data_IF_729701006746
#
_entry.id   IF_729701006746
#
_cell.length_a   1.000
_cell.length_b   1.000
_cell.length_c   1.000
_cell.angle_alpha   90.00
_cell.angle_beta   90.00
_cell.angle_gamma   90.00
#
_symmetry.space_group_name_H-M   'P 1'
#
loop_
_entity.id
_entity.type
_entity.pdbx_description
1 polymer ?
#
# COMPACT_ATOMS: atom_id res chain seq x y z
N UNK A 1 7.89 -32.59 2.71
CA UNK A 1 6.98 -31.81 2.56
C UNK A 1 5.87 -31.13 3.76
N UNK A 2 5.98 -31.55 4.59
CA UNK A 2 4.86 -30.94 5.73
C UNK A 2 5.62 -29.97 6.55
N UNK A 3 6.50 -29.60 6.68
CA UNK A 3 7.50 -28.50 7.17
C UNK A 3 7.55 -26.81 6.02
N UNK A 4 7.71 -28.02 4.95
CA UNK A 4 8.36 -26.51 4.09
C UNK A 4 6.63 -26.42 4.02
N UNK A 5 5.55 -26.47 3.80
CA UNK A 5 4.44 -26.08 4.32
C UNK A 5 3.57 -25.30 4.95
N UNK A 6 4.47 -25.77 6.37
CA UNK A 6 3.98 -25.03 7.58
C UNK A 6 5.31 -23.87 7.86
N UNK A 7 6.32 -23.91 6.59
CA UNK A 7 7.38 -22.88 7.02
C UNK A 7 6.51 -21.57 6.14
N UNK A 8 5.75 -21.79 4.86
CA UNK A 8 5.41 -20.72 3.83
C UNK A 8 4.21 -20.34 4.44
N UNK A 9 3.57 -21.52 4.82
CA UNK A 9 1.90 -21.11 5.95
C UNK A 9 2.22 -21.40 7.21
N UNK A 10 2.62 -20.26 8.26
CA UNK A 10 2.51 -20.37 9.71
C UNK A 10 1.46 -20.16 9.98
N UNK A 11 0.89 -21.10 11.72
CA UNK A 11 0.05 -19.95 12.40
C UNK A 11 0.30 -18.81 12.57
N UNK A 12 -0.84 -17.65 12.13
CA UNK A 12 -0.56 -16.36 12.10
C UNK A 12 -0.65 -15.78 13.15
N UNK A 13 -1.60 -16.22 14.11
CA UNK A 13 -2.34 -15.54 15.37
C UNK A 13 -2.00 -16.83 16.52
N UNK A 14 -0.96 -16.79 17.71
CA UNK A 14 -0.44 -17.21 18.60
C UNK A 14 -1.76 -17.88 19.39
N UNK A 15 -2.08 -18.13 20.55
CA UNK A 15 -3.01 -18.23 21.36
C UNK A 15 -3.17 -17.38 22.55
N UNK A 16 -1.87 -17.05 22.71
CA UNK A 16 -1.73 -15.15 23.72
C UNK A 16 -2.17 -14.49 22.67
N UNK A 17 -1.98 -14.26 21.03
CA UNK A 17 -2.52 -13.09 20.51
C UNK A 17 -3.92 -13.44 20.49
N UNK A 18 -4.47 -14.42 20.54
CA UNK A 18 -6.06 -14.64 20.46
C UNK A 18 -7.34 -13.74 21.82
N UNK A 19 -6.40 -13.90 22.60
CA UNK A 19 -6.78 -13.01 24.26
C UNK A 19 -6.22 -11.77 23.96
N UNK A 20 -4.74 -11.40 23.85
CA UNK A 20 -4.81 -10.02 23.69
C UNK A 20 -5.48 -9.08 22.55
N UNK A 21 -6.39 -10.00 21.13
CA UNK A 21 -6.54 -8.80 20.28
C UNK A 21 -8.15 -8.19 20.87
N UNK A 22 -8.46 -9.05 22.13
CA UNK A 22 -9.44 -8.73 23.01
C UNK A 22 -9.56 -7.10 23.64
N UNK A 23 -8.48 -7.24 24.02
CA UNK A 23 -8.45 -5.96 24.73
C UNK A 23 -7.89 -4.30 23.54
N UNK A 24 -7.43 -5.20 22.63
CA UNK A 24 -6.86 -4.15 21.09
C UNK A 24 -8.20 -2.45 21.21
N UNK A 25 -7.63 -2.20 21.24
CA UNK A 25 -8.24 -0.29 20.92
C UNK A 25 -7.63 0.55 20.16
N UNK A 26 -8.01 0.51 18.87
CA UNK A 26 -7.49 1.68 18.56
C UNK A 26 -7.59 3.51 18.54
N UNK A 27 -6.44 3.83 18.33
CA UNK A 27 -6.48 5.17 18.72
C UNK A 27 -5.54 6.29 17.42
N UNK A 28 -6.29 6.70 16.72
CA UNK A 28 -5.57 7.57 15.54
C UNK A 28 -5.90 8.88 15.75
N UNK A 29 -5.21 9.72 15.36
CA UNK A 29 -5.22 11.54 15.21
C UNK A 29 -4.77 11.68 14.11
N UNK A 30 -5.84 12.85 13.14
CA UNK A 30 -5.71 12.80 11.85
C UNK A 30 -5.63 14.86 12.14
N UNK A 31 -4.09 14.81 11.71
CA UNK A 31 -3.45 16.61 11.53
C UNK A 31 -3.97 17.05 10.22
N UNK A 32 -4.50 16.36 8.88
CA UNK A 32 -4.29 16.99 7.73
C UNK A 32 -5.74 18.10 7.43
N UNK A 33 -5.06 19.10 6.73
CA UNK A 33 -5.75 20.66 6.56
C UNK A 33 -6.63 20.28 5.80
N UNK A 34 -6.26 19.43 4.95
CA UNK A 34 -7.80 19.41 3.56
C UNK A 34 -8.80 18.09 4.50
N UNK A 35 -8.27 17.34 5.49
CA UNK A 35 -8.92 16.76 6.47
C UNK A 35 -10.51 17.42 6.96
N UNK A 36 -9.42 17.55 8.26
CA UNK A 36 -10.14 18.75 9.28
C UNK A 36 -11.24 19.66 8.56
N UNK A 37 -10.67 20.39 7.88
CA UNK A 37 -11.25 21.84 7.76
C UNK A 37 -12.26 21.76 5.93
N UNK A 38 -12.20 20.70 5.04
CA UNK A 38 -12.92 20.98 4.08
C UNK A 38 -13.78 19.42 4.27
N UNK A 39 -13.10 18.57 4.45
CA UNK A 39 -13.81 17.35 4.29
C UNK A 39 -14.62 16.38 5.43
N UNK A 40 -14.61 16.42 6.60
CA UNK A 40 -14.77 16.02 7.74
C UNK A 40 -16.41 16.74 7.95
N UNK A 41 -16.61 17.71 7.70
CA UNK A 41 -18.35 18.39 7.64
C UNK A 41 -18.96 17.22 6.51
N UNK A 42 -18.49 17.17 5.05
CA UNK A 42 -18.92 16.41 4.06
C UNK A 42 -19.11 14.60 4.56
N UNK A 43 -17.89 14.45 5.09
CA UNK A 43 -18.18 12.98 5.62
C UNK A 43 -19.04 12.65 6.47
N UNK A 44 -19.34 13.14 7.68
CA UNK A 44 -20.05 13.34 8.71
C UNK A 44 -21.43 13.10 8.08
N UNK A 45 -21.87 13.73 6.90
CA UNK A 45 -22.90 13.74 6.51
C UNK A 45 -22.97 12.63 5.28
N UNK A 46 -22.13 12.22 5.26
CA UNK A 46 -22.20 11.05 3.75
C UNK A 46 -22.21 9.75 4.16
N UNK A 47 -21.48 9.02 5.80
CA UNK A 47 -21.66 8.06 6.18
C UNK A 47 -22.94 8.06 5.83
N UNK A 48 -24.29 8.38 6.47
CA UNK A 48 -25.40 8.67 5.92
C UNK A 48 -26.10 7.81 5.14
N UNK A 49 -25.62 7.72 3.75
CA UNK A 49 -26.02 7.18 2.47
C UNK A 49 -25.38 5.66 2.63
N UNK A 50 -24.66 5.35 3.81
CA UNK A 50 -24.36 4.02 3.96
C UNK A 50 -25.51 3.65 4.70
N UNK A 51 -25.86 1.92 4.28
CA UNK A 51 -27.48 1.29 4.86
C UNK A 51 -26.57 0.98 6.51
N UNK A 52 -27.25 1.38 7.39
CA UNK A 52 -26.39 0.63 8.77
C UNK A 52 -26.60 -0.70 9.15
N UNK A 53 -26.95 -1.74 7.86
CA UNK A 53 -26.72 -3.15 7.99
C UNK A 53 -25.24 -3.35 7.04
N UNK A 54 -25.19 -2.54 6.29
CA UNK A 54 -23.59 -2.42 6.22
C UNK A 54 -22.37 -2.46 6.44
N UNK A 55 -21.23 -3.47 6.43
CA UNK A 55 -20.15 -3.74 7.11
C UNK A 55 -19.06 -2.33 7.18
N UNK A 56 -18.76 -2.51 7.87
CA UNK A 56 -17.68 -1.29 7.43
C UNK A 56 -16.50 -2.24 6.56
N UNK A 57 -16.08 -3.15 7.03
CA UNK A 57 -15.09 -3.79 6.25
C UNK A 57 -15.45 -3.90 4.76
N UNK A 58 -16.74 -4.36 4.75
CA UNK A 58 -17.46 -4.35 3.32
C UNK A 58 -17.34 -2.71 2.07
N UNK A 59 -17.52 -1.63 2.86
CA UNK A 59 -17.01 0.01 2.89
C UNK A 59 -15.81 -0.03 2.16
N UNK A 60 -14.87 -0.46 2.96
CA UNK A 60 -13.18 -0.64 2.45
C UNK A 60 -13.22 -1.49 1.27
N UNK A 61 -13.75 -2.65 1.71
CA UNK A 61 -13.42 -3.57 0.50
C UNK A 61 -14.32 -2.93 -0.80
N UNK A 62 -15.11 -1.99 -1.21
CA UNK A 62 -15.78 -1.63 -2.11
C UNK A 62 -14.76 -0.28 -2.64
N UNK A 63 -14.24 0.46 -1.52
CA UNK A 63 -13.16 1.08 -1.55
C UNK A 63 -11.81 1.03 -2.98
N UNK A 64 -11.53 -0.31 -1.99
CA UNK A 64 -10.55 -0.85 -2.67
C UNK A 64 -10.73 -1.71 -4.08
N UNK A 65 -11.98 -1.73 -4.25
CA UNK A 65 -12.24 -2.27 -5.79
C UNK A 65 -12.40 -1.39 -6.36
N UNK A 66 -12.66 0.24 -6.51
CA UNK A 66 -12.43 0.94 -7.32
C UNK A 66 -10.99 1.64 -7.89
N UNK A 67 -9.95 1.20 -7.11
CA UNK A 67 -8.52 1.31 -7.04
C UNK A 67 -8.16 0.54 -8.01
N UNK A 68 -8.66 -1.21 -7.89
CA UNK A 68 -8.44 -2.44 -8.83
C UNK A 68 -9.03 -1.77 -10.41
N UNK A 69 -10.04 -1.31 -10.23
CA UNK A 69 -10.62 -0.88 -11.81
C UNK A 69 -10.03 -0.02 -12.32
N UNK A 70 -9.51 1.17 -11.89
CA UNK A 70 -8.19 1.83 -12.16
C UNK A 70 -6.88 1.45 -12.70
N UNK A 71 -6.35 0.52 -12.03
CA UNK A 71 -5.52 -0.39 -11.87
C UNK A 71 -5.34 -1.00 -13.31
N UNK A 72 -6.41 -2.01 -13.46
CA UNK A 72 -6.86 -2.84 -14.65
C UNK A 72 -6.77 -1.79 -16.02
N UNK A 73 -7.68 -0.73 -15.73
CA UNK A 73 -8.25 0.00 -17.17
C UNK A 73 -6.58 0.71 -17.24
N UNK A 74 -5.70 1.19 -16.37
CA UNK A 74 -4.42 1.52 -16.71
C UNK A 74 -3.54 0.54 -17.14
N UNK A 75 -3.59 -0.37 -17.09
CA UNK A 75 -2.73 -1.55 -17.42
C UNK A 75 -3.35 -2.31 -19.17
N UNK A 76 -4.52 -1.89 -19.26
CA UNK A 76 -5.05 -2.28 -20.97
C UNK A 76 -4.65 -0.41 -21.76
N UNK A 77 -4.68 0.41 -21.37
CA UNK A 77 -4.54 1.35 -22.22
C UNK A 77 -2.96 1.95 -21.82
N UNK A 78 -2.39 2.15 -21.26
CA UNK A 78 -0.87 2.10 -20.70
C UNK A 78 0.47 1.25 -20.29
N UNK A 79 0.19 -0.14 -21.21
CA UNK A 79 0.91 -0.89 -20.12
C UNK A 79 2.59 -0.17 -20.27
N UNK A 80 3.26 0.34 -21.02
CA UNK A 80 4.30 1.19 -20.92
C UNK A 80 4.52 1.55 -19.56
N UNK A 81 3.54 2.15 -19.24
CA UNK A 81 3.33 3.60 -18.10
C UNK A 81 3.66 4.92 -18.90
N UNK A 82 3.37 4.94 -20.38
CA UNK A 82 3.29 5.92 -20.76
C UNK A 82 2.54 6.21 -22.11
N UNK A 83 2.27 7.35 -22.68
CA UNK A 83 1.27 7.33 -23.57
C UNK A 83 2.46 7.27 -24.93
N UNK A 84 2.35 5.70 -25.61
CA UNK A 84 3.62 5.70 -26.90
C UNK A 84 3.26 6.95 -27.83
N UNK A 85 4.37 7.13 -28.70
CA UNK A 85 4.77 8.46 -29.83
C UNK A 85 3.31 8.20 -30.78
N UNK A 86 1.89 8.94 -30.93
CA UNK A 86 1.15 8.42 -31.85
C UNK A 86 -0.38 7.99 -31.02
N UNK A 87 0.07 7.33 -30.01
CA UNK A 87 -1.02 6.55 -29.78
C UNK A 87 -2.26 7.56 -28.62
N UNK A 88 -3.16 7.85 -29.28
CA UNK A 88 -4.57 8.33 -28.23
C UNK A 88 -5.20 7.88 -27.35
N UNK A 89 -4.69 8.48 -26.55
CA UNK A 89 -4.90 7.62 -25.41
C UNK A 89 -6.11 8.54 -24.47
N UNK A 90 -7.49 8.19 -24.47
CA UNK A 90 -8.84 8.89 -24.45
C UNK A 90 -8.97 9.28 -23.06
N UNK A 91 -8.96 10.52 -23.23
CA UNK A 91 -8.90 11.48 -21.64
C UNK A 91 -10.17 11.10 -20.63
N UNK A 92 -10.76 10.26 -21.02
CA UNK A 92 -11.92 9.63 -20.31
C UNK A 92 -11.29 8.51 -19.11
N UNK A 93 -10.46 8.13 -19.78
CA UNK A 93 -9.40 6.99 -18.66
C UNK A 93 -9.12 7.96 -17.49
N UNK A 94 -8.32 8.91 -17.58
CA UNK A 94 -7.88 9.79 -16.62
C UNK A 94 -8.78 10.30 -16.10
N UNK A 95 -10.08 10.93 -16.53
CA UNK A 95 -11.34 11.26 -15.73
C UNK A 95 -11.97 10.06 -14.17
N UNK A 96 -11.82 9.09 -15.17
CA UNK A 96 -12.03 8.06 -14.06
C UNK A 96 -11.12 7.13 -13.32
N UNK A 97 -9.77 7.32 -13.64
CA UNK A 97 -8.42 7.19 -12.54
C UNK A 97 -9.01 8.27 -11.41
N UNK A 98 -8.66 9.72 -11.68
CA UNK A 98 -9.37 10.54 -10.80
C UNK A 98 -10.96 10.50 -9.80
N UNK A 99 -11.81 9.85 -10.70
CA UNK A 99 -12.98 9.64 -10.37
C UNK A 99 -13.15 8.16 -8.69
N UNK A 100 -12.10 7.20 -9.39
CA UNK A 100 -11.32 5.89 -8.99
C UNK A 100 -11.31 6.09 -6.88
N UNK A 101 -9.93 6.89 -7.48
CA UNK A 101 -9.38 7.50 -6.38
C UNK A 101 -9.77 8.39 -5.80
N UNK A 102 -10.91 9.41 -5.69
CA UNK A 102 -11.84 9.95 -4.74
C UNK A 102 -12.96 9.18 -4.38
N UNK A 103 -13.34 8.09 -5.15
CA UNK A 103 -14.08 7.26 -4.69
C UNK A 103 -13.58 6.25 -3.73
N UNK A 104 -12.08 6.10 -3.46
CA UNK A 104 -11.40 5.31 -2.59
C UNK A 104 -11.18 5.92 -1.36
N UNK A 105 -10.68 7.32 -1.62
CA UNK A 105 -10.53 8.35 -0.13
C UNK A 105 -12.02 8.39 0.65
N UNK A 106 -13.30 8.51 -0.35
CA UNK A 106 -14.80 8.58 0.31
C UNK A 106 -14.84 7.37 1.33
N UNK A 107 -14.32 6.06 0.20
CA UNK A 107 -14.95 4.70 1.22
C UNK A 107 -14.16 4.87 2.44
N UNK A 108 -12.69 4.93 1.87
CA UNK A 108 -12.12 5.01 3.02
C UNK A 108 -12.53 6.10 4.27
N UNK A 109 -12.68 6.79 4.24
CA UNK A 109 -13.22 8.16 5.14
C UNK A 109 -14.84 7.57 5.85
N UNK A 110 -14.96 6.92 5.12
CA UNK A 110 -16.37 6.56 5.71
C UNK A 110 -16.36 5.59 6.05
N UNK A 111 -15.17 4.60 6.26
CA UNK A 111 -15.59 3.12 7.19
C UNK A 111 -15.72 3.13 8.65
N UNK A 112 -14.64 4.25 9.33
CA UNK A 112 -14.33 3.82 10.71
C UNK A 112 -15.69 4.80 11.32
N UNK A 113 -16.20 5.84 10.38
CA UNK A 113 -17.32 6.71 11.07
C UNK A 113 -18.56 5.74 10.84
N UNK A 114 -18.83 4.59 10.11
CA UNK A 114 -19.92 3.58 9.60
C UNK A 114 -19.37 2.67 11.20
N UNK A 115 -18.10 2.29 11.21
CA UNK A 115 -18.09 1.47 12.25
C UNK A 115 -18.41 1.80 13.55
N UNK A 116 -18.10 3.38 14.00
CA UNK A 116 -18.61 3.78 14.87
C UNK A 116 -20.04 4.47 14.96
N UNK A 117 -20.64 4.53 14.17
CA UNK A 117 -21.78 4.62 13.57
C UNK A 117 -23.28 3.08 13.89
N UNK A 118 -22.48 2.74 13.66
CA UNK A 118 -23.01 0.79 13.76
C UNK A 118 -22.45 0.26 15.21
N UNK A 119 -21.75 0.75 16.20
CA UNK A 119 -20.57 0.06 17.53
C UNK A 119 -20.01 -1.19 16.77
N UNK A 120 -19.61 -1.26 15.62
CA UNK A 120 -18.95 -2.02 15.13
C UNK A 120 -17.17 -1.80 14.91
N UNK A 121 -16.69 -1.22 15.40
CA UNK A 121 -15.58 -0.66 15.58
C UNK A 121 -14.62 -2.04 16.28
N UNK A 122 -13.73 -2.66 15.66
CA UNK A 122 -12.53 -3.81 16.37
C UNK A 122 -10.97 -3.83 15.61
N UNK A 123 -10.10 -4.74 15.99
CA UNK A 123 -9.01 -4.50 15.70
C UNK A 123 -8.69 -5.53 14.29
N UNK A 124 -10.18 -5.83 13.65
CA UNK A 124 -9.94 -6.69 12.30
C UNK A 124 -10.37 -5.44 11.69
N UNK A 125 -11.46 -4.86 11.84
CA UNK A 125 -11.62 -3.78 10.95
C UNK A 125 -10.45 -2.82 10.61
N UNK A 126 -9.62 -2.43 11.45
CA UNK A 126 -8.06 -1.48 10.99
C UNK A 126 -7.43 -2.61 10.32
N UNK A 127 -7.33 -3.76 10.88
CA UNK A 127 -6.24 -4.40 9.89
C UNK A 127 -6.66 -4.65 8.59
N UNK A 128 -8.17 -4.89 8.23
CA UNK A 128 -8.80 -4.43 6.75
C UNK A 128 -8.32 -3.95 6.26
N UNK A 129 -8.81 -2.26 6.74
CA UNK A 129 -8.43 -0.77 6.27
C UNK A 129 -7.24 -0.89 5.84
N UNK A 130 -6.11 -0.69 6.84
CA UNK A 130 -4.52 -0.57 6.75
C UNK A 130 -3.85 -1.82 5.71
N UNK A 131 -4.99 -2.69 5.79
CA UNK A 131 -4.48 -4.38 5.03
C UNK A 131 -4.79 -3.71 3.47
N UNK A 132 -5.68 -3.29 3.28
CA UNK A 132 -6.32 -2.49 2.29
C UNK A 132 -5.01 -1.62 1.10
N UNK A 133 -5.37 -0.47 2.50
CA UNK A 133 -4.25 0.86 1.59
C UNK A 133 -3.02 0.34 1.70
N UNK A 134 -2.38 -0.68 2.34
CA UNK A 134 -1.00 -1.15 2.25
C UNK A 134 -0.87 -1.83 0.11
N UNK A 135 -2.23 -2.36 -0.03
CA UNK A 135 -2.16 -2.42 -1.88
C UNK A 135 -2.85 -1.32 -2.66
N UNK A 136 -3.18 -0.71 -1.83
CA UNK A 136 -3.66 0.58 -2.96
C UNK A 136 -2.43 1.73 -2.54
N UNK A 137 -1.82 1.89 -2.17
CA UNK A 137 -0.60 2.45 -2.08
C UNK A 137 0.50 2.32 -3.47
N UNK A 138 0.45 0.98 -3.60
CA UNK A 138 0.86 0.46 -4.77
C UNK A 138 0.30 0.98 -6.02
N UNK A 139 -0.97 0.49 -5.87
CA UNK A 139 -1.64 0.79 -7.48
C UNK A 139 -2.00 1.98 -7.98
N UNK A 140 -2.43 3.23 -6.54
CA UNK A 140 -2.79 4.26 -7.15
C UNK A 140 -1.56 4.81 -7.29
N UNK A 141 -0.34 4.86 -6.82
CA UNK A 141 0.86 5.72 -6.96
C UNK A 141 1.44 5.15 -8.71
N UNK A 142 1.01 3.79 -8.77
CA UNK A 142 1.64 2.88 -10.28
C UNK A 142 1.07 3.89 -11.36
N UNK A 143 -0.71 4.03 -11.07
CA UNK A 143 -1.19 4.68 -11.92
C UNK A 143 -1.12 6.12 -11.83
N UNK A 144 -1.14 6.61 -10.97
CA UNK A 144 -0.67 8.32 -11.18
C UNK A 144 0.92 8.50 -12.06
N UNK A 145 2.27 7.57 -11.62
CA UNK A 145 3.16 7.70 -12.31
C UNK A 145 2.70 7.28 -13.67
N UNK A 146 1.93 6.63 -14.53
CA UNK A 146 1.65 6.64 -15.65
C UNK A 146 1.12 7.46 -15.94
N UNK A 147 -0.20 8.41 -15.51
CA UNK A 147 -0.41 9.58 -15.67
C UNK A 147 0.34 10.61 -16.02
N UNK A 148 1.25 10.66 -15.15
CA UNK A 148 2.67 11.82 -15.21
C UNK A 148 3.68 10.79 -16.52
N UNK A 149 3.26 10.36 -17.50
CA UNK A 149 4.22 9.72 -18.14
C UNK A 149 5.98 9.67 -17.67
N UNK A 150 5.62 8.92 -16.87
CA UNK A 150 7.36 8.54 -16.13
C UNK A 150 7.70 6.96 -16.46
N UNK A 151 6.91 6.30 -17.69
CA UNK A 151 7.40 4.92 -17.79
C UNK A 151 7.65 4.12 -16.97
N UNK A 152 8.55 3.18 -17.30
CA UNK A 152 8.80 1.59 -17.06
C UNK A 152 10.57 2.29 -16.71
N UNK A 153 11.40 2.73 -15.96
CA UNK A 153 12.77 2.83 -15.10
C UNK A 153 12.88 2.72 -13.90
N UNK A 154 13.95 3.21 -13.71
CA UNK A 154 14.54 3.56 -12.59
C UNK A 154 13.99 3.77 -11.57
N UNK A 155 13.64 5.56 -12.33
CA UNK A 155 13.12 6.57 -11.52
C UNK A 155 11.59 6.30 -10.79
N UNK A 156 10.99 5.74 -11.83
CA UNK A 156 9.67 5.33 -11.47
C UNK A 156 9.56 4.40 -10.44
N UNK A 157 10.63 3.30 -10.42
CA UNK A 157 11.12 2.09 -9.19
C UNK A 157 11.04 2.71 -7.99
N UNK A 158 11.70 3.13 -8.12
CA UNK A 158 12.46 4.37 -6.88
C UNK A 158 11.07 5.14 -6.63
N UNK A 159 10.40 6.84 -6.98
CA UNK A 159 9.61 6.97 -6.67
C UNK A 159 8.26 6.06 -6.04
N UNK A 160 8.10 5.12 -7.10
CA UNK A 160 7.10 4.39 -6.38
C UNK A 160 7.17 3.70 -4.22
N UNK A 161 8.42 3.04 -4.98
CA UNK A 161 8.83 2.85 -3.78
C UNK A 161 9.16 3.41 -2.57
N UNK A 162 9.79 4.59 -3.09
CA UNK A 162 9.64 5.50 -1.81
C UNK A 162 8.52 6.22 -1.14
N UNK A 163 7.20 6.03 -1.49
CA UNK A 163 5.69 6.51 -1.37
C UNK A 163 5.50 4.93 -0.22
N UNK A 164 5.76 4.03 -0.79
CA UNK A 164 5.37 2.85 -0.10
C UNK A 164 6.34 2.81 0.86
N UNK A 165 7.49 3.17 1.57
CA UNK A 165 8.28 3.26 2.23
C UNK A 165 7.73 3.65 3.16
N UNK A 166 7.21 5.37 2.93
CA UNK A 166 6.47 5.97 3.83
C UNK A 166 5.14 5.63 4.56
N UNK A 167 4.56 5.12 3.71
CA UNK A 167 3.19 4.37 4.53
C UNK A 167 3.67 3.40 5.54
N UNK A 168 5.23 2.69 5.39
CA UNK A 168 5.40 1.72 5.73
C UNK A 168 5.72 2.02 7.35
N UNK A 169 6.34 3.41 7.26
CA UNK A 169 7.14 4.31 8.53
C UNK A 169 5.87 4.79 9.23
N UNK A 170 4.89 5.31 8.54
CA UNK A 170 3.46 5.43 9.60
C UNK A 170 2.87 4.54 10.47
N UNK A 171 3.26 2.78 9.64
CA UNK A 171 2.70 2.03 10.58
C UNK A 171 3.43 1.50 11.59
N UNK A 172 5.01 1.57 11.49
CA UNK A 172 5.88 1.32 12.40
C UNK A 172 5.60 2.52 13.27
N UNK A 173 5.75 3.61 13.17
CA UNK A 173 5.40 4.60 14.58
C UNK A 173 3.98 4.01 15.34
N UNK A 174 3.24 3.49 14.72
CA UNK A 174 1.75 3.39 15.40
C UNK A 174 2.24 1.91 16.12
N UNK A 175 2.95 1.41 15.36
CA UNK A 175 3.19 -0.65 15.84
C UNK A 175 4.79 -0.29 17.41
N UNK A 176 4.94 1.02 17.41
CA UNK A 176 5.85 1.73 18.38
C UNK A 176 5.17 2.64 19.80
N UNK A 177 4.03 3.10 19.40
CA UNK A 177 3.39 3.94 19.54
C UNK A 177 2.13 3.44 20.36
N UNK A 178 1.52 3.13 19.70
CA UNK A 178 0.04 2.79 19.64
C UNK A 178 -0.97 3.60 18.94
N UNK A 179 -0.48 4.63 18.58
CA UNK A 179 -1.00 5.75 18.01
C UNK A 179 -0.70 5.79 16.57
N UNK A 180 -1.83 6.20 15.41
CA UNK A 180 -1.69 6.16 14.57
C UNK A 180 -1.81 8.16 14.51
N UNK A 181 -0.58 8.65 13.71
CA UNK A 181 -0.34 10.18 14.01
C UNK A 181 -0.47 10.58 12.32
N UNK A 182 -1.21 11.03 11.91
CA UNK A 182 -1.29 11.48 10.18
C UNK A 182 -1.36 13.29 10.58
N UNK A 183 0.01 13.63 9.84
CA UNK A 183 0.90 14.81 9.74
C UNK A 183 -0.40 15.78 9.03
N UNK A 184 -0.19 17.36 8.89
CA UNK A 184 -0.62 17.56 8.29
C UNK A 184 -0.75 17.78 6.60
N UNK A 185 0.52 16.77 5.84
CA UNK A 185 0.07 16.79 4.69
C UNK A 185 0.41 15.32 4.39
N UNK A 186 -0.60 14.42 4.64
CA UNK A 186 -1.12 13.44 4.82
C UNK A 186 -1.34 12.42 3.29
N UNK A 187 -2.21 11.02 3.81
CA UNK A 187 -2.83 10.61 2.88
C UNK A 187 -3.68 11.25 2.10
N UNK A 188 -4.36 12.20 2.69
CA UNK A 188 -5.42 13.22 1.84
C UNK A 188 -5.07 13.79 1.12
N UNK A 189 -4.13 14.84 1.50
CA UNK A 189 -3.32 15.86 0.68
C UNK A 189 -3.11 15.40 -0.62
N UNK A 190 -2.09 13.74 -0.28
CA UNK A 190 -1.59 13.36 -2.07
C UNK A 190 -2.48 12.72 -2.40
N UNK A 191 -3.42 11.97 -2.33
CA UNK A 191 -4.88 11.89 -3.19
C UNK A 191 -5.53 12.47 -3.55
N UNK A 192 -5.59 14.03 -3.29
CA UNK A 192 -6.65 14.78 -4.03
C UNK A 192 -5.42 15.79 -4.96
N UNK A 193 -4.04 15.45 -4.79
CA UNK A 193 -2.53 15.87 -5.54
C UNK A 193 -2.65 14.76 -6.86
N UNK A 194 -3.11 13.63 -6.58
CA UNK A 194 -3.64 12.69 -7.49
C UNK A 194 -4.80 12.63 -8.64
N UNK A 195 -5.39 13.66 -7.67
CA UNK A 195 -6.79 13.43 -8.43
C UNK A 195 -6.53 14.97 -9.22
N UNK A 196 -6.05 15.94 -9.05
CA UNK A 196 -6.23 16.96 -9.68
C UNK A 196 -4.88 16.39 -10.65
N UNK A 197 -3.86 15.83 -10.77
CA UNK A 197 -3.13 15.40 -11.54
C UNK A 197 -3.50 14.32 -12.87
N UNK A 198 -4.26 13.52 -12.54
CA UNK A 198 -5.39 12.95 -13.27
C UNK A 198 -5.90 13.94 -14.17
N UNK A 199 -6.89 14.61 -13.49
CA UNK A 199 -7.87 15.36 -14.19
C UNK A 199 -6.85 16.47 -15.01
N UNK A 200 -5.93 17.25 -14.73
CA UNK A 200 -4.90 18.15 -15.62
C UNK A 200 -4.40 16.70 -16.74
N UNK A 201 -3.87 16.11 -16.37
CA UNK A 201 -3.73 14.68 -17.72
C UNK A 201 -4.91 14.79 -18.82
N UNK A 202 -6.23 14.66 -18.24
CA UNK A 202 -7.80 14.48 -19.08
C UNK A 202 -7.33 15.68 -19.72
N UNK A 203 -7.44 16.98 -18.97
CA UNK A 203 -7.55 18.43 -19.95
C UNK A 203 -6.63 18.48 -21.02
N UNK A 204 -5.22 18.04 -20.56
CA UNK A 204 -4.33 19.19 -21.13
C UNK A 204 -3.61 17.84 -22.21
N UNK A 205 -4.24 16.61 -21.88
CA UNK A 205 -3.34 15.27 -22.44
C UNK A 205 -2.17 15.04 -21.68
N UNK A 206 -1.68 13.54 -21.89
CA UNK A 206 -0.58 13.48 -21.23
C UNK A 206 1.02 14.16 -21.13
N UNK A 207 1.42 14.64 -22.66
CA UNK A 207 2.36 15.33 -23.72
C UNK A 207 2.59 16.45 -23.00
N UNK A 208 1.20 16.76 -21.86
CA UNK A 208 1.60 18.33 -20.93
C UNK A 208 2.96 18.00 -19.70
N UNK A 209 2.78 17.07 -18.94
CA UNK A 209 3.77 16.57 -18.24
C UNK A 209 5.46 16.76 -18.67
N UNK A 210 5.37 16.56 -20.36
CA UNK A 210 6.69 16.91 -20.42
C UNK A 210 7.09 17.96 -20.80
N UNK A 211 6.17 19.24 -20.76
CA UNK A 211 6.34 20.48 -20.57
C UNK A 211 7.92 20.55 -19.85
N UNK A 212 9.05 21.36 -19.78
CA UNK A 212 9.78 21.81 -19.47
C UNK A 212 9.61 23.19 -18.52
N UNK A 213 9.73 23.43 -17.02
CA UNK A 213 9.71 24.25 -16.37
C UNK A 213 10.92 24.66 -15.75
N UNK A 214 11.67 26.05 -15.93
CA UNK A 214 12.78 26.33 -14.86
C UNK A 214 12.18 26.89 -13.67
N UNK A 215 12.68 26.68 -12.86
CA UNK A 215 12.62 26.92 -11.30
C UNK A 215 13.85 26.72 -10.33
N UNK A 216 14.40 28.11 -10.32
CA UNK A 216 15.43 28.80 -9.25
C UNK A 216 16.83 28.12 -9.89
N UNK A 217 16.71 28.49 -11.31
CA UNK A 217 17.70 28.05 -12.32
C UNK A 217 17.78 26.58 -13.08
N UNK A 218 16.80 25.77 -12.22
CA UNK A 218 16.92 24.05 -12.78
C UNK A 218 16.09 23.91 -13.46
N UNK A 219 16.08 23.76 -14.95
CA UNK A 219 14.80 23.76 -16.14
C UNK A 219 15.12 21.70 -16.34
N UNK A 220 13.83 21.40 -15.61
CA UNK A 220 13.01 19.89 -15.47
C UNK A 220 11.78 19.52 -16.12
N UNK A 221 11.17 18.57 -16.65
CA UNK A 221 10.07 18.40 -17.06
C UNK A 221 9.07 18.22 -15.81
N UNK A 222 7.40 18.43 -15.88
CA UNK A 222 6.81 18.81 -14.92
C UNK A 222 6.66 18.09 -14.07
N UNK A 223 6.43 16.35 -14.81
CA UNK A 223 6.96 15.17 -13.96
C UNK A 223 7.51 14.82 -13.43
N UNK A 224 9.30 15.11 -13.83
CA UNK A 224 10.50 15.25 -13.09
C UNK A 224 10.06 16.17 -11.63
N UNK A 225 9.27 17.27 -11.77
CA UNK A 225 9.44 18.39 -10.90
C UNK A 225 8.01 17.54 -9.81
N UNK A 226 6.76 16.93 -10.42
CA UNK A 226 5.90 16.45 -9.29
C UNK A 226 6.71 15.40 -8.26
N UNK A 227 7.25 14.05 -9.61
CA UNK A 227 8.14 12.94 -8.68
C UNK A 227 8.95 13.63 -7.69
N UNK A 228 10.04 14.96 -7.81
CA UNK A 228 10.59 14.98 -6.49
C UNK A 228 10.34 15.40 -5.49
N UNK A 229 8.86 16.15 -5.68
CA UNK A 229 8.30 16.81 -4.59
C UNK A 229 6.93 15.72 -3.76
N UNK A 230 6.96 14.72 -4.49
CA UNK A 230 6.55 13.45 -4.36
C UNK A 230 7.45 12.81 -3.45
N UNK A 231 8.40 12.39 -4.07
CA UNK A 231 9.86 11.82 -3.06
C UNK A 231 10.28 12.61 -1.77
N UNK A 232 10.18 14.20 -2.37
CA UNK A 232 10.64 14.83 -0.97
C UNK A 232 9.51 14.92 0.12
N UNK A 233 8.42 14.88 0.03
CA UNK A 233 7.17 14.87 0.52
C UNK A 233 7.04 13.52 2.06
N UNK A 234 7.67 12.36 1.17
CA UNK A 234 7.29 10.95 1.78
C UNK A 234 8.39 10.76 2.52
N UNK A 235 9.84 11.67 1.92
CA UNK A 235 11.29 11.44 3.30
C UNK A 235 10.57 12.73 4.50
N UNK A 236 10.03 13.43 4.34
CA UNK A 236 9.45 14.54 5.63
C UNK A 236 8.53 13.41 6.08
N UNK A 237 8.28 12.82 5.88
CA UNK A 237 6.47 12.08 6.26
C UNK A 237 7.98 11.12 7.26
N UNK A 238 8.74 9.97 6.82
CA UNK A 238 9.31 9.50 7.25
C UNK A 238 10.47 9.60 8.49
N UNK A 239 10.80 11.33 8.03
CA UNK A 239 11.44 11.54 8.98
C UNK A 239 10.68 11.97 10.55
N UNK A 240 9.85 12.81 10.47
CA UNK A 240 8.32 12.67 11.28
C UNK A 240 7.88 11.74 11.84
N UNK A 241 7.87 10.54 11.32
CA UNK A 241 7.66 9.42 12.57
C UNK A 241 8.66 8.88 12.66
N UNK A 242 9.93 8.58 12.40
CA UNK A 242 10.86 8.82 13.44
C UNK A 242 10.97 9.36 14.63
N UNK A 243 10.81 10.72 14.57
CA UNK A 243 10.82 11.75 15.54
C UNK A 243 9.81 10.85 16.36
N UNK A 244 8.45 11.05 15.84
CA UNK A 244 7.40 10.12 16.94
C UNK A 244 7.86 9.00 17.53
N UNK A 245 8.50 7.81 17.01
CA UNK A 245 8.82 6.99 17.57
C UNK A 245 9.96 7.98 18.89
N UNK A 246 10.77 8.30 18.60
CA UNK A 246 12.01 8.63 19.10
C UNK A 246 11.15 9.40 20.90
N UNK A 247 10.31 10.09 20.48
CA UNK A 247 9.73 11.26 21.06
C UNK A 247 9.16 10.42 22.26
N UNK A 248 7.94 9.05 21.85
CA UNK A 248 7.42 8.63 22.69
C UNK A 248 7.96 7.98 23.84
N UNK A 249 9.75 7.77 23.74
CA UNK A 249 10.20 7.26 24.65
C UNK A 249 9.84 5.38 25.55
N UNK A 250 9.14 4.81 24.57
CA UNK A 250 8.86 4.00 24.86
C UNK A 250 9.80 2.68 25.09
N UNK A 251 10.60 2.83 23.83
CA UNK A 251 12.13 1.81 23.46
C UNK A 251 13.29 2.16 22.95
N UNK A 252 14.63 2.58 23.25
CA UNK A 252 15.22 2.51 22.54
C UNK A 252 15.21 2.76 21.19
N UNK A 253 15.72 3.29 20.25
CA UNK A 253 15.71 3.27 19.06
C UNK A 253 16.09 2.07 18.26
N UNK A 254 17.33 1.48 18.96
CA UNK A 254 18.44 0.72 18.25
C UNK A 254 17.29 -0.68 17.76
N UNK A 255 16.21 -1.02 19.24
CA UNK A 255 15.28 -2.20 19.54
C UNK A 255 14.56 -1.91 18.45
N UNK A 256 14.09 -0.97 17.81
CA UNK A 256 12.72 -0.97 16.92
C UNK A 256 13.25 -0.45 15.19
N UNK A 257 14.49 -1.07 14.69
CA UNK A 257 15.34 -1.27 13.44
C UNK A 257 14.74 -2.35 13.33
N UNK A 258 14.37 -3.29 14.10
CA UNK A 258 14.46 -4.91 13.89
C UNK A 258 13.40 -4.98 12.57
N UNK A 259 12.55 -4.04 12.79
CA UNK A 259 11.02 -4.24 12.44
C UNK A 259 11.24 -3.76 10.94
N UNK A 260 12.18 -3.08 10.60
CA UNK A 260 12.39 -2.17 9.70
C UNK A 260 13.40 -2.95 8.44
N UNK A 261 14.15 -4.13 8.90
CA UNK A 261 14.70 -4.38 8.15
C UNK A 261 14.33 -5.34 6.99
N UNK A 262 12.94 -5.85 7.37
CA UNK A 262 12.07 -6.23 6.25
C UNK A 262 12.34 -5.37 5.14
N UNK A 263 11.50 -4.57 5.08
CA UNK A 263 11.21 -3.47 3.84
C UNK A 263 12.35 -3.11 3.49
N UNK A 264 13.85 -2.71 4.38
CA UNK A 264 14.62 -2.34 3.86
C UNK A 264 15.45 -3.11 2.79
N UNK A 265 15.12 -4.84 3.32
CA UNK A 265 15.78 -5.56 2.57
C UNK A 265 15.03 -5.49 0.68
N UNK A 266 13.61 -5.77 0.83
CA UNK A 266 12.61 -5.52 -0.16
C UNK A 266 12.63 -3.97 -1.09
N UNK A 267 12.99 -2.89 0.00
CA UNK A 267 13.40 -2.01 -1.07
C UNK A 267 14.95 -1.98 -1.91
N UNK A 268 16.66 -2.23 -1.37
CA UNK A 268 16.99 -2.57 -1.69
C UNK A 268 17.26 -3.78 -3.30
N UNK A 269 16.46 -4.92 -2.77
CA UNK A 269 16.81 -5.73 -3.87
C UNK A 269 15.33 -5.73 -4.94
N UNK A 270 14.59 -4.42 -5.01
CA UNK A 270 13.61 -4.14 -6.26
C UNK A 270 14.68 -3.15 -6.93
N UNK A 271 15.42 -2.17 -6.14
CA UNK A 271 16.27 -0.91 -7.21
C UNK A 271 17.76 -1.93 -7.46
N UNK A 272 18.09 -2.86 -7.15
CA UNK A 272 19.28 -3.66 -7.38
C UNK A 272 18.80 -4.81 -8.53
N UNK A 273 17.68 -5.40 -8.38
CA UNK A 273 17.67 -6.37 -9.09
C UNK A 273 16.87 -5.41 -10.55
N UNK A 274 16.23 -4.29 -10.49
CA UNK A 274 15.77 -3.57 -11.38
C UNK A 274 17.13 -3.01 -12.20
N UNK A 275 18.38 -3.24 -11.53
CA UNK A 275 19.34 -2.20 -12.27
C UNK A 275 20.24 -3.58 -12.53
N UNK A 276 20.30 -4.58 -12.16
CA UNK A 276 21.26 -5.98 -12.90
C UNK A 276 20.57 -6.44 -14.06
N UNK A 277 18.65 -6.38 -13.98
CA UNK A 277 17.88 -6.89 -14.98
C UNK A 277 16.74 -6.42 -16.10
N UNK A 278 17.41 -5.15 -16.41
CA UNK A 278 16.46 -4.07 -16.97
C UNK A 278 15.43 -4.98 -18.08
N UNK A 279 16.06 -6.03 -18.43
CA UNK A 279 15.10 -6.15 -19.21
C UNK A 279 13.79 -6.99 -18.30
N UNK A 280 13.97 -7.13 -17.17
CA UNK A 280 12.58 -7.82 -16.70
C UNK A 280 10.98 -6.60 -16.69
N UNK A 281 11.98 -5.10 -16.79
CA UNK A 281 11.34 -4.04 -16.74
C UNK A 281 10.73 -4.12 -18.35
N UNK A 282 11.28 -4.40 -19.11
CA UNK A 282 10.81 -4.08 -20.64
C UNK A 282 9.94 -5.72 -20.94
N UNK A 283 10.34 -6.29 -20.46
CA UNK A 283 9.35 -7.53 -21.14
C UNK A 283 8.35 -7.97 -19.94
N UNK A 284 8.48 -7.67 -18.47
CA UNK A 284 7.42 -7.85 -17.80
C UNK A 284 7.30 -6.91 -16.32
N UNK A 285 7.49 -6.11 -16.75
CA UNK A 285 6.53 -4.78 -15.68
C UNK A 285 6.39 -4.76 -14.78
N UNK A 286 4.62 -4.95 -15.04
CA UNK A 286 3.25 -5.33 -14.24
C UNK A 286 3.90 -6.65 -13.01
N UNK A 287 3.90 -7.63 -13.98
CA UNK A 287 4.22 -8.65 -12.96
C UNK A 287 5.37 -8.39 -11.74
N UNK A 288 6.28 -8.22 -12.10
CA UNK A 288 7.61 -7.88 -11.31
C UNK A 288 7.62 -6.84 -10.25
N UNK A 289 6.95 -5.35 -11.13
CA UNK A 289 6.87 -4.53 -9.74
C UNK A 289 5.46 -5.08 -9.26
N UNK A 290 4.15 -5.88 -9.40
CA UNK A 290 3.46 -6.22 -8.55
C UNK A 290 3.40 -7.10 -7.64
N UNK A 291 4.29 -8.06 -7.99
CA UNK A 291 4.75 -9.16 -6.99
C UNK A 291 5.77 -8.05 -5.97
N UNK A 292 6.77 -6.95 -6.27
CA UNK A 292 6.93 -6.45 -5.04
C UNK A 292 5.78 -5.36 -4.04
N UNK A 293 4.86 -5.14 -4.89
CA UNK A 293 4.07 -4.44 -4.10
C UNK A 293 3.07 -5.45 -3.49
N UNK A 294 2.89 -6.67 -3.49
CA UNK A 294 2.18 -7.69 -2.75
C UNK A 294 3.10 -7.92 -1.73
N UNK A 295 4.48 -8.20 -1.60
CA UNK A 295 5.39 -8.85 -0.87
C UNK A 295 5.70 -7.46 0.36
N UNK A 296 5.62 -5.89 -0.18
CA UNK A 296 5.18 -5.18 0.46
C UNK A 296 4.76 -4.88 1.56
N UNK A 297 2.94 -5.48 1.30
CA UNK A 297 2.12 -5.13 1.73
C UNK A 297 1.78 -6.49 2.36
N UNK A 298 2.38 -7.59 2.29
CA UNK A 298 2.54 -8.24 3.03
C UNK A 298 3.45 -8.13 4.29
N UNK A 299 3.95 -7.29 4.02
CA UNK A 299 5.41 -7.18 5.26
C UNK A 299 4.54 -6.23 6.13
N UNK A 300 3.68 -5.12 5.95
CA UNK A 300 3.29 -4.14 6.49
C UNK A 300 1.66 -4.60 7.34
N UNK A 301 0.92 -6.18 6.48
CA UNK A 301 -0.15 -6.26 7.03
C UNK A 301 0.31 -7.06 8.62
N UNK A 302 1.55 -7.85 8.43
CA UNK A 302 2.43 -8.56 9.52
C UNK A 302 2.53 -7.68 10.39
N UNK A 303 3.29 -6.62 10.53
CA UNK A 303 3.40 -5.26 11.52
C UNK A 303 2.27 -4.91 11.63
N UNK A 304 1.10 -4.61 11.52
CA UNK A 304 0.24 -4.64 11.52
C UNK A 304 -0.26 -5.53 12.53
N UNK A 305 -1.03 -6.89 11.92
CA UNK A 305 -1.41 -7.82 13.11
C UNK A 305 -0.60 -7.79 14.50
N UNK A 306 0.73 -7.91 14.24
CA UNK A 306 1.86 -8.21 15.10
C UNK A 306 1.05 -6.69 16.51
N UNK A 307 1.05 -5.82 15.87
CA UNK A 307 0.18 -4.88 16.82
C UNK A 307 -0.59 -5.27 17.59
N UNK A 308 -1.79 -5.24 16.69
CA UNK A 308 -3.07 -5.66 16.96
C UNK A 308 -3.31 -6.78 18.23
N UNK A 309 -2.30 -7.78 17.71
CA UNK A 309 -1.89 -9.67 18.67
C UNK A 309 -1.15 -8.45 20.15
N UNK A 310 -0.57 -7.79 19.83
CA UNK A 310 0.21 -6.97 20.82
C UNK A 310 1.74 -8.33 20.82
N UNK A 311 1.93 -8.80 19.59
CA UNK A 311 3.36 -9.47 19.63
C UNK A 311 4.65 -8.60 18.77
N UNK A 312 5.29 -9.64 19.27
CA UNK A 312 6.37 -9.28 18.58
C UNK A 312 6.37 -9.69 16.80
N UNK A 313 7.16 -8.56 15.95
CA UNK A 313 7.53 -9.19 14.86
C UNK A 313 8.58 -10.05 14.45
N UNK A 314 8.34 -10.95 13.64
CA UNK A 314 9.52 -12.17 13.63
C UNK A 314 10.00 -11.40 12.51
N UNK A 315 11.85 -11.35 12.61
CA UNK A 315 12.30 -10.51 11.89
C UNK A 315 12.42 -11.06 10.28
N UNK A 316 12.40 -12.93 10.24
CA UNK A 316 12.80 -13.13 9.00
C UNK A 316 11.32 -13.38 8.53
N UNK A 317 10.69 -13.04 7.52
CA UNK A 317 9.56 -13.17 6.49
C UNK A 317 9.48 -14.29 5.49
N UNK A 318 10.16 -15.31 5.25
CA UNK A 318 10.25 -16.47 4.54
C UNK A 318 9.75 -16.45 3.08
N UNK A 319 9.08 -15.75 2.36
CA UNK A 319 8.75 -15.02 1.34
C UNK A 319 9.71 -14.05 0.88
N UNK A 320 10.40 -13.84 1.60
CA UNK A 320 11.82 -12.86 1.18
C UNK A 320 13.11 -13.56 1.19
N UNK A 321 13.04 -14.86 1.59
CA UNK A 321 14.19 -15.31 1.20
C UNK A 321 14.95 -15.33 0.13
N UNK A 322 13.75 -15.49 -1.43
CA UNK A 322 14.39 -15.48 -2.37
C UNK A 322 14.79 -13.84 -2.76
N UNK A 323 14.89 -12.96 -1.85
CA UNK A 323 15.25 -11.17 -2.57
C UNK A 323 16.55 -11.68 -1.68
N UNK A 324 16.98 -12.17 -0.91
CA UNK A 324 18.44 -12.35 -0.35
C UNK A 324 18.93 -12.66 -0.80
N UNK A 325 19.13 -13.41 -2.01
CA UNK A 325 20.07 -13.71 -3.24
C UNK A 325 19.09 -12.93 -4.14
N UNK A 326 19.74 -12.15 -4.83
CA UNK A 326 19.39 -11.73 -6.30
C UNK A 326 19.03 -12.49 -7.09
N UNK A 327 18.32 -13.10 -8.19
CA UNK A 327 18.05 -13.99 -9.21
C UNK A 327 19.76 -14.59 -9.96
N UNK A 328 20.55 -13.47 -9.95
CA UNK A 328 21.70 -14.22 -10.78
C UNK A 328 22.63 -14.94 -9.53
N UNK A 329 22.84 -15.00 -8.48
CA UNK A 329 23.60 -15.55 -7.07
C UNK A 329 22.43 -16.80 -7.26
N UNK A 330 20.99 -16.40 -6.87
CA UNK A 330 19.94 -17.64 -6.72
C UNK A 330 19.67 -19.15 -7.90
N UNK A 331 20.01 -18.55 -9.18
CA UNK A 331 20.03 -19.01 -10.57
C UNK A 331 21.39 -20.20 -10.34
N UNK A 332 22.65 -19.03 -9.89
CA UNK A 332 23.90 -19.65 -10.05
C UNK A 332 24.58 -20.56 -9.12
N UNK A 333 22.89 -20.98 -7.91
CA UNK A 333 23.57 -22.02 -6.79
C UNK A 333 22.55 -22.94 -7.63
N UNK A 334 21.17 -22.50 -7.70
CA UNK A 334 20.27 -23.59 -7.93
C UNK A 334 19.90 -24.40 -9.06
N UNK A 335 19.98 -23.14 -10.09
CA UNK A 335 19.54 -23.99 -11.35
C UNK A 335 20.62 -23.28 -12.16
N UNK A 336 21.71 -23.83 -12.48
CA UNK A 336 22.65 -23.47 -13.34
C UNK A 336 22.24 -22.91 -14.87
N UNK A 337 21.08 -23.44 -15.56
CA UNK A 337 21.19 -23.49 -16.89
C UNK A 337 19.44 -24.13 -17.27
N UNK A 338 18.44 -23.97 -16.47
CA UNK A 338 17.18 -24.61 -17.25
C UNK A 338 16.17 -23.11 -16.48
N UNK A 339 16.01 -22.13 -16.15
CA UNK A 339 14.53 -21.83 -15.45
C UNK A 339 15.20 -20.10 -15.76
N UNK A 340 14.52 -19.41 -17.00
CA UNK A 340 14.72 -18.14 -17.31
C UNK A 340 14.21 -16.92 -16.24
N UNK A 341 14.96 -16.53 -16.46
CA UNK A 341 14.35 -14.97 -15.06
C UNK A 341 13.13 -14.81 -15.33
N UNK A 342 12.47 -14.26 -16.26
CA UNK A 342 10.93 -14.17 -16.27
C UNK A 342 9.87 -14.85 -15.71
N UNK A 343 9.97 -16.61 -16.22
CA UNK A 343 9.16 -17.50 -15.52
C UNK A 343 9.51 -17.85 -13.81
N UNK A 344 10.90 -17.56 -13.75
CA UNK A 344 11.26 -17.21 -12.52
C UNK A 344 10.44 -16.15 -11.53
N UNK A 345 10.38 -15.04 -12.25
CA UNK A 345 9.49 -13.63 -11.54
C UNK A 345 8.46 -14.08 -11.26
N UNK A 346 7.59 -14.78 -12.64
CA UNK A 346 6.02 -15.01 -12.62
C UNK A 346 5.54 -16.22 -11.92
N UNK A 347 6.51 -17.19 -11.51
CA UNK A 347 6.20 -18.37 -10.80
C UNK A 347 6.41 -17.50 -9.07
N UNK A 348 7.07 -16.78 -8.92
CA UNK A 348 7.67 -16.30 -7.46
C UNK A 348 6.20 -15.11 -7.07
N UNK A 349 5.78 -14.37 -8.41
CA UNK A 349 4.66 -13.71 -8.19
C UNK A 349 3.48 -14.34 -7.71
N UNK A 350 3.27 -16.04 -8.71
CA UNK A 350 2.21 -16.15 -8.16
C UNK A 350 2.07 -17.00 -6.98
N UNK A 351 3.15 -17.62 -6.60
CA UNK A 351 3.64 -18.20 -4.87
C UNK A 351 3.28 -16.96 -3.87
N UNK A 352 3.67 -15.71 -4.16
CA UNK A 352 3.53 -14.70 -2.98
C UNK A 352 2.50 -14.17 -2.96
N UNK A 353 1.54 -14.29 -4.09
CA UNK A 353 0.08 -13.84 -4.20
C UNK A 353 -0.76 -14.90 -3.53
N UNK A 354 -0.66 -16.20 -3.88
CA UNK A 354 -1.44 -17.29 -3.32
C UNK A 354 -1.02 -17.50 -1.58
N UNK A 355 0.20 -17.12 -1.32
CA UNK A 355 0.59 -16.59 0.03
C UNK A 355 0.08 -15.45 0.94
N UNK A 356 -0.25 -14.26 0.20
CA UNK A 356 -0.94 -13.51 0.49
C UNK A 356 -2.43 -13.60 1.08
N UNK A 357 -3.04 -14.27 -0.19
CA UNK A 357 -4.57 -14.58 -0.36
C UNK A 357 -4.76 -15.84 0.91
N UNK A 358 -4.09 -16.61 1.12
CA UNK A 358 -4.20 -17.59 2.09
C UNK A 358 -4.04 -16.84 3.60
N UNK A 359 -3.01 -15.38 3.66
CA UNK A 359 -2.16 -15.27 5.03
C UNK A 359 -3.59 -14.57 5.48
N UNK A 360 -4.02 -13.38 4.45
CA UNK A 360 -5.38 -12.87 4.53
C UNK A 360 -6.80 -13.82 5.11
N UNK A 361 -7.19 -14.57 4.45
CA UNK A 361 -8.34 -15.22 4.43
C UNK A 361 -7.81 -15.77 5.73
N UNK A 362 -7.12 -16.23 6.00
CA UNK A 362 -6.94 -17.36 7.53
C UNK A 362 -6.95 -16.28 8.57
N UNK A 363 -6.26 -15.07 8.93
CA UNK A 363 -6.21 -14.36 9.80
C UNK A 363 -7.73 -13.66 9.95
N UNK A 364 -8.33 -13.20 8.75
CA UNK A 364 -9.47 -12.82 9.01
C UNK A 364 -10.44 -13.96 9.66
N UNK A 365 -10.53 -14.63 9.09
CA UNK A 365 -11.45 -16.20 9.58
C UNK A 365 -10.32 -16.33 11.29
N UNK A 366 -9.64 -16.25 11.61
CA UNK A 366 -9.00 -16.34 12.83
C UNK A 366 -9.64 -15.32 13.54
N UNK A 367 -9.59 -14.00 13.47
CA UNK A 367 -10.39 -12.70 14.10
C UNK A 367 -11.86 -12.56 14.54
N UNK A 368 -12.30 -13.31 12.91
CA UNK A 368 -14.08 -13.61 13.27
C UNK A 368 -14.10 -14.31 14.17
N UNK A 369 -13.29 -15.26 14.46
CA UNK A 369 -13.53 -16.58 15.23
C UNK A 369 -13.81 -16.14 17.39
N UNK A 370 -12.35 -15.61 16.68
CA UNK A 370 -11.57 -15.30 18.18
C UNK A 370 -13.03 -13.70 18.75
N UNK A 371 -13.51 -12.75 17.62
CA UNK A 371 -14.11 -11.21 18.17
C UNK A 371 -15.72 -11.88 18.02
N UNK A 372 -16.05 -13.33 17.50
CA UNK A 372 -17.47 -13.56 17.52
C UNK A 372 -18.14 -12.72 16.61
N UNK A 373 -17.59 -12.10 15.19
CA UNK A 373 -18.30 -11.43 14.39
C UNK A 373 -18.18 -12.14 12.71
N UNK A 374 -18.83 -11.33 12.08
CA UNK A 374 -18.75 -11.64 10.57
C UNK A 374 -18.22 -10.61 9.71
N UNK A 375 -17.09 -10.83 8.96
CA UNK A 375 -16.20 -9.89 8.34
C UNK A 375 -16.83 -8.74 7.38
N UNK A 376 -18.33 -9.06 6.47
CA UNK A 376 -18.95 -8.38 5.75
C UNK A 376 -20.44 -8.15 5.97
N UNK A 377 -20.43 -8.60 7.14
CA UNK A 377 -22.08 -8.79 7.36
C UNK A 377 -22.46 -7.98 8.82
N UNK A 378 -23.49 -7.00 9.14
CA UNK A 378 -23.29 -7.06 10.83
C UNK A 378 -24.85 -7.96 11.28
N UNK A 379 -24.67 -8.65 12.47
CA UNK A 379 -25.55 -8.73 13.12
C UNK A 379 -25.74 -8.28 13.57
N UNK A 380 -27.51 -7.66 13.17
CA UNK A 380 -28.62 -7.19 14.13
C UNK A 380 -28.61 -7.91 15.77
N UNK A 381 -27.98 -6.84 16.45
CA UNK A 381 -28.21 -7.23 17.79
C UNK A 381 -29.60 -6.39 17.57
N UNK A 382 -30.70 -8.12 18.22
CA UNK A 382 -32.14 -7.62 18.49
C UNK A 382 -32.14 -6.91 19.98
N UNK A 383 -32.63 -6.00 19.30
CA UNK A 383 -32.81 -4.75 20.50
C UNK A 383 -33.38 -5.00 21.06
#
# INVERSE_FOLDING_TARGET
>A
MKSIFKFIFPNYVSEEAKHNILKYKYIGCDNSFIANYILQPFWRKAVNWLPLNMAPNLVTLVGFFFIILGYVLNLYYLPNMIADKGEIIPSWLFVVQAICVWLYQLFDALDGKQARRTNSSSGLGELFDHGCDSLTTYFVVQTFLSSLQMGINNITVFALFAIMFAFYFAQWEQYHTDIMSLGYAGPTESQYSMIIGHLLTAIYGPSFWLTKLSILGYELQLNQWVVAIMVLSGTLAIIANIHGVIKSGNKPLWLCINQVLPVCILFYSILHWSLESPNLLEQIPHPFLTLFGFLFSFITCRLILSRICQSSLENFQVLLAPLIFSYQPLRSFLFPHYLSENIFVILYFLLVVISYFHFVSVVINTLCDVLKIKCFTLVNKIK
#
